data_IF_280348178768
#
_entry.id   IF_280348178768
#
_cell.length_a   1.000
_cell.length_b   1.000
_cell.length_c   1.000
_cell.angle_alpha   90.00
_cell.angle_beta   90.00
_cell.angle_gamma   90.00
#
_symmetry.space_group_name_H-M   'P 1'
#
loop_
_entity.id
_entity.type
_entity.pdbx_description
1 polymer ?
#
# COMPACT_ATOMS: atom_id res chain seq x y z
N UNK A 1 5.07 4.46 -5.51
CA UNK A 1 4.36 5.35 -4.72
C UNK A 1 2.35 4.95 -4.78
N UNK A 2 1.86 5.60 -6.78
CA UNK A 2 0.66 5.25 -6.71
C UNK A 2 -0.28 3.85 -6.09
N UNK A 3 0.75 3.19 -6.12
CA UNK A 3 -0.07 1.78 -5.96
C UNK A 3 -0.13 1.50 -4.62
N UNK A 4 0.85 1.61 -3.90
CA UNK A 4 0.90 1.61 -2.48
C UNK A 4 -0.11 2.72 -1.91
N UNK A 5 -0.45 3.60 -2.41
CA UNK A 5 -1.24 4.65 -1.90
C UNK A 5 -2.79 4.25 -2.33
N UNK A 6 -2.88 3.46 -2.99
CA UNK A 6 -4.37 2.87 -2.87
C UNK A 6 -5.48 2.00 -2.12
N UNK A 7 -4.21 1.71 -0.98
CA UNK A 7 -4.69 0.97 0.06
C UNK A 7 -5.18 2.39 1.13
N UNK A 8 -4.77 3.27 1.44
CA UNK A 8 -4.85 4.50 2.16
C UNK A 8 -6.08 5.57 1.22
N UNK A 9 -6.07 5.44 -0.43
CA UNK A 9 -6.97 6.35 -1.32
C UNK A 9 -8.25 5.57 -0.87
N UNK A 10 -8.72 4.51 -1.14
CA UNK A 10 -9.79 3.58 -1.37
C UNK A 10 -10.30 2.75 -0.14
N UNK A 11 -9.44 2.97 1.73
CA UNK A 11 -9.85 2.30 2.21
C UNK A 11 -9.65 2.70 3.48
N UNK A 12 -9.02 3.80 4.09
CA UNK A 12 -9.06 4.72 4.94
C UNK A 12 -10.48 5.94 4.88
N UNK A 13 -10.98 5.88 5.82
CA UNK A 13 -11.48 7.04 6.20
C UNK A 13 -11.63 8.25 5.53
N UNK A 14 -13.27 9.16 5.09
CA UNK A 14 -13.28 10.10 3.96
C UNK A 14 -12.16 11.39 4.57
N UNK A 15 -11.98 11.23 6.13
CA UNK A 15 -11.21 12.96 6.54
C UNK A 15 -9.92 11.92 7.52
N UNK A 16 -10.09 10.53 7.38
CA UNK A 16 -8.30 9.93 7.52
C UNK A 16 -7.37 10.77 6.89
N UNK A 17 -6.38 11.33 8.29
CA UNK A 17 -4.97 11.58 8.24
C UNK A 17 -4.17 11.33 7.42
N UNK A 18 -4.19 9.91 7.04
CA UNK A 18 -3.45 9.01 6.30
C UNK A 18 -3.59 9.19 4.60
N UNK A 19 -4.98 9.58 4.69
CA UNK A 19 -5.90 9.71 3.40
C UNK A 19 -5.74 10.84 3.20
N UNK A 20 -5.54 12.21 3.46
CA UNK A 20 -5.70 13.50 3.93
C UNK A 20 -3.87 13.91 3.00
N UNK A 21 -3.05 13.50 4.23
CA UNK A 21 -1.83 13.35 3.75
C UNK A 21 -1.27 13.19 2.20
N UNK A 22 -1.71 11.76 1.78
CA UNK A 22 -1.38 11.36 0.47
C UNK A 22 -2.22 12.10 -0.12
N UNK A 23 -3.55 12.98 -0.69
CA UNK A 23 -4.18 13.23 -1.19
C UNK A 23 -3.72 14.47 -1.13
N UNK A 24 -2.93 15.46 -0.23
CA UNK A 24 -1.69 16.79 -0.43
C UNK A 24 -0.85 16.65 -0.94
N UNK A 25 0.09 15.29 -1.10
CA UNK A 25 1.08 15.59 -1.79
C UNK A 25 0.68 14.93 -3.50
N UNK A 26 -0.51 14.43 -3.06
CA UNK A 26 -0.80 13.99 -4.57
C UNK A 26 -1.22 15.10 -5.77
N UNK A 27 -1.82 16.01 -4.94
CA UNK A 27 -2.62 17.52 -5.59
C UNK A 27 -0.97 18.26 -5.43
N UNK A 28 -0.03 18.52 -5.12
CA UNK A 28 1.09 18.85 -4.87
C UNK A 28 1.55 18.92 -6.65
N UNK A 29 2.10 17.43 -5.99
CA UNK A 29 2.62 16.29 -7.95
C UNK A 29 1.74 16.75 -9.31
N UNK A 30 0.65 16.50 -9.08
CA UNK A 30 -0.39 16.94 -10.17
C UNK A 30 -0.06 18.55 -10.70
N UNK A 31 -0.57 19.63 -9.88
CA UNK A 31 -0.52 20.65 -10.04
C UNK A 31 0.92 21.31 -10.81
N UNK A 32 2.03 20.49 -9.85
CA UNK A 32 3.15 20.86 -10.19
C UNK A 32 3.85 20.07 -11.88
N UNK A 33 3.13 18.61 -12.20
CA UNK A 33 3.21 18.14 -13.15
C UNK A 33 2.61 18.70 -14.37
N UNK A 34 1.29 19.52 -14.56
CA UNK A 34 0.45 19.69 -15.04
C UNK A 34 1.72 21.41 -15.78
N UNK A 35 2.12 22.12 -15.26
CA UNK A 35 2.56 22.89 -15.00
C UNK A 35 4.10 22.71 -15.72
N UNK A 36 4.67 21.76 -15.45
CA UNK A 36 5.65 21.37 -15.90
C UNK A 36 6.11 20.84 -17.01
N UNK A 37 5.01 20.30 -17.43
CA UNK A 37 5.12 19.80 -18.77
C UNK A 37 4.44 20.65 -20.20
N UNK A 38 3.47 21.46 -19.41
CA UNK A 38 3.36 22.52 -20.62
C UNK A 38 4.22 23.15 -21.39
N UNK A 39 5.52 23.13 -21.11
CA UNK A 39 6.05 23.48 -22.56
C UNK A 39 6.20 22.86 -23.88
N UNK A 40 6.01 21.35 -23.30
CA UNK A 40 6.10 20.24 -23.95
C UNK A 40 4.80 19.31 -24.87
N UNK A 41 4.13 19.28 -24.00
CA UNK A 41 2.63 18.55 -23.93
C UNK A 41 1.65 19.50 -23.76
N UNK A 42 1.55 20.86 -24.31
CA UNK A 42 0.44 21.69 -24.23
C UNK A 42 -0.35 21.27 -23.91
N UNK A 43 -1.74 20.75 -25.25
CA UNK A 43 -2.65 20.37 -24.21
C UNK A 43 -2.82 19.32 -23.41
N UNK A 44 -2.32 18.20 -23.23
CA UNK A 44 -2.42 17.70 -22.13
C UNK A 44 -1.92 18.25 -21.04
N UNK A 45 -1.05 19.05 -20.67
CA UNK A 45 -1.13 20.10 -19.60
C UNK A 45 -2.36 20.75 -19.38
N UNK A 46 -3.18 21.14 -20.52
CA UNK A 46 -4.24 21.99 -20.52
C UNK A 46 -5.28 21.18 -19.91
N UNK A 47 -5.34 19.43 -20.69
CA UNK A 47 -6.69 18.90 -20.53
C UNK A 47 -6.60 18.16 -19.18
N UNK A 48 -5.24 17.93 -18.13
CA UNK A 48 -5.03 18.00 -16.55
C UNK A 48 -5.61 19.33 -16.10
N UNK A 49 -5.33 20.00 -16.47
CA UNK A 49 -6.07 21.46 -15.51
C UNK A 49 -7.34 22.26 -15.73
N UNK A 50 -7.84 21.09 -16.96
CA UNK A 50 -9.53 21.72 -16.67
C UNK A 50 -10.21 20.40 -16.13
N UNK A 51 -9.51 19.42 -15.96
CA UNK A 51 -9.93 18.48 -15.39
C UNK A 51 -9.72 18.05 -13.92
N UNK A 52 -8.90 19.47 -13.33
CA UNK A 52 -8.69 19.05 -11.74
C UNK A 52 -9.76 18.17 -11.19
N UNK A 53 -9.85 17.84 -9.97
CA UNK A 53 -10.93 17.66 -9.33
C UNK A 53 -11.58 18.49 -8.13
N UNK A 54 -10.67 19.41 -8.22
CA UNK A 54 -10.80 20.48 -6.88
C UNK A 54 -10.59 21.93 -6.86
N UNK A 55 -10.76 22.77 -6.51
CA UNK A 55 -10.89 24.49 -6.92
C UNK A 55 -8.80 24.70 -7.05
N UNK A 56 -9.00 25.53 -8.11
CA UNK A 56 -7.22 25.73 -8.63
C UNK A 56 -7.11 26.66 -7.44
N UNK A 57 -5.26 26.40 -7.28
CA UNK A 57 -4.68 26.90 -6.11
C UNK A 57 -5.28 28.38 -6.19
N UNK A 58 -5.34 29.11 -4.69
CA UNK A 58 -5.83 30.33 -4.78
C UNK A 58 -5.13 31.75 -5.07
N UNK A 59 -3.62 31.32 -4.93
CA UNK A 59 -2.60 32.66 -5.16
C UNK A 59 -3.40 32.70 -7.06
N UNK A 60 -4.10 32.16 -7.50
CA UNK A 60 -4.55 32.44 -9.06
C UNK A 60 -5.83 31.38 -9.12
N UNK A 61 -7.26 31.92 -7.86
CA UNK A 61 -8.14 31.92 -8.02
C UNK A 61 -8.87 32.07 -9.86
N UNK A 62 -7.97 32.93 -10.41
CA UNK A 62 -8.71 33.61 -11.90
C UNK A 62 -7.98 32.72 -13.03
N UNK A 63 -6.85 31.59 -12.57
CA UNK A 63 -5.91 31.21 -13.61
C UNK A 63 -6.74 29.61 -14.24
N UNK A 64 -8.01 30.29 -15.68
CA UNK A 64 -8.17 29.53 -16.37
C UNK A 64 -7.47 28.81 -17.15
N UNK A 65 -6.11 28.74 -17.00
CA UNK A 65 -5.16 27.51 -18.23
C UNK A 65 -3.81 27.74 -17.39
N UNK A 66 -3.24 26.27 -17.76
CA UNK A 66 -2.16 26.12 -16.85
C UNK A 66 -0.81 26.81 -17.42
N UNK A 67 -0.98 28.02 -18.60
CA UNK A 67 -0.04 28.31 -19.07
C UNK A 67 -0.44 29.96 -18.59
N UNK A 68 -1.15 30.15 -17.65
CA UNK A 68 -1.61 31.76 -16.96
C UNK A 68 -1.04 31.28 -15.64
N UNK A 69 -0.80 29.87 -15.22
CA UNK A 69 -0.54 29.27 -13.74
C UNK A 69 0.87 29.04 -13.89
N UNK A 70 1.88 29.36 -15.10
CA UNK A 70 3.21 29.92 -14.59
C UNK A 70 4.23 28.65 -14.17
N UNK A 71 5.38 28.61 -13.91
CA UNK A 71 6.36 27.44 -13.29
C UNK A 71 5.94 27.85 -11.97
N UNK A 72 5.86 27.35 -11.06
CA UNK A 72 6.06 27.83 -9.35
C UNK A 72 6.97 28.49 -9.15
N UNK A 73 6.84 29.95 -8.61
CA UNK A 73 8.03 30.57 -8.25
C UNK A 73 8.81 30.19 -6.85
N UNK A 74 8.14 29.47 -5.90
CA UNK A 74 7.67 28.68 -5.00
C UNK A 74 7.72 27.26 -4.73
N UNK A 75 8.40 26.41 -4.73
CA UNK A 75 8.11 25.16 -4.62
C UNK A 75 7.53 24.99 -2.98
N UNK A 76 6.96 24.05 -3.02
CA UNK A 76 6.24 23.66 -1.25
C UNK A 76 7.61 23.01 -0.53
N UNK A 77 8.22 23.83 0.41
CA UNK A 77 9.30 22.87 1.45
C UNK A 77 8.75 21.74 1.63
N UNK A 78 9.01 20.76 2.24
CA UNK A 78 9.33 19.42 3.02
C UNK A 78 10.00 19.49 3.97
N UNK A 79 10.02 19.04 4.89
CA UNK A 79 10.96 18.33 5.90
C UNK A 79 12.11 17.72 4.76
N UNK A 80 13.11 17.53 5.15
CA UNK A 80 14.36 16.69 4.62
C UNK A 80 14.11 15.33 4.80
N UNK A 81 13.80 14.01 4.12
CA UNK A 81 12.79 12.83 3.73
C UNK A 81 14.61 12.17 4.09
N UNK A 82 14.02 11.08 5.06
CA UNK A 82 15.07 10.15 5.25
C UNK A 82 15.41 9.34 3.62
N UNK A 83 16.28 9.35 3.33
CA UNK A 83 15.92 8.78 1.64
C UNK A 83 16.99 7.36 1.71
N UNK A 84 17.65 7.23 2.80
CA UNK A 84 18.36 5.75 3.29
C UNK A 84 17.31 5.05 3.34
N UNK A 85 16.63 5.51 4.62
CA UNK A 85 15.60 5.06 4.89
C UNK A 85 14.59 4.04 3.91
N UNK A 86 14.10 5.23 2.62
CA UNK A 86 13.30 4.48 2.03
C UNK A 86 14.53 4.14 0.65
N UNK A 87 15.08 3.97 0.34
CA UNK A 87 15.75 2.96 -0.30
C UNK A 87 16.26 1.88 -0.03
N UNK A 88 16.53 1.94 1.33
CA UNK A 88 16.67 0.51 2.05
C UNK A 88 15.16 0.23 1.95
N UNK A 89 13.96 0.53 2.14
CA UNK A 89 12.82 0.42 1.74
C UNK A 89 12.27 -0.31 0.42
N UNK A 90 12.61 0.85 -0.74
CA UNK A 90 12.60 0.18 -2.06
C UNK A 90 12.94 -0.95 -2.15
N UNK A 91 14.88 -1.27 -1.89
CA UNK A 91 15.36 -2.52 -1.82
C UNK A 91 15.09 -3.75 -1.65
N UNK A 92 14.39 -3.02 -0.36
CA UNK A 92 13.71 -4.75 0.34
C UNK A 92 12.55 -5.10 -0.74
N UNK A 93 11.73 -4.30 -1.00
CA UNK A 93 10.49 -4.23 -1.68
C UNK A 93 10.85 -4.66 -2.68
N UNK A 94 12.17 -4.66 -3.77
CA UNK A 94 12.72 -5.68 -4.94
C UNK A 94 12.72 -6.86 -4.48
N UNK A 95 13.86 -6.87 -2.99
CA UNK A 95 13.91 -8.56 -3.04
C UNK A 95 12.78 -9.53 -2.42
N UNK A 96 11.60 -8.78 -2.00
CA UNK A 96 10.35 -9.44 -1.72
C UNK A 96 9.75 -9.67 -2.62
N UNK A 97 9.84 -8.74 -3.90
CA UNK A 97 9.09 -9.14 -5.54
C UNK A 97 9.76 -10.18 -6.39
N UNK A 98 11.07 -10.21 -6.17
CA UNK A 98 12.02 -11.53 -6.34
C UNK A 98 11.28 -12.88 -5.80
N UNK A 99 10.77 -12.58 -4.48
CA UNK A 99 10.54 -13.91 -3.69
C UNK A 99 9.13 -14.17 -4.14
N UNK A 100 8.97 -13.40 -4.22
CA UNK A 100 7.07 -13.72 -4.71
C UNK A 100 7.11 -14.03 -6.68
N UNK A 101 8.06 -13.30 -7.18
CA UNK A 101 7.66 -14.58 -8.34
C UNK A 101 7.92 -15.53 -8.76
N UNK A 102 8.99 -16.38 -7.52
CA UNK A 102 9.34 -17.57 -7.83
C UNK A 102 7.91 -18.62 -6.88
N UNK A 103 7.29 -17.61 -6.09
CA UNK A 103 6.13 -18.21 -5.60
C UNK A 103 4.74 -18.17 -6.35
N UNK A 104 4.49 -17.04 -7.57
CA UNK A 104 3.79 -16.98 -8.24
C UNK A 104 4.32 -18.46 -9.12
N UNK A 105 5.08 -18.39 -9.42
CA UNK A 105 5.57 -19.18 -10.96
C UNK A 105 4.88 -20.66 -10.03
N UNK A 106 5.16 -21.22 -8.48
CA UNK A 106 4.80 -22.31 -8.50
C UNK A 106 3.93 -22.59 -7.69
N UNK A 107 2.55 -21.26 -8.19
CA UNK A 107 1.09 -20.99 -7.77
C UNK A 107 0.92 -21.16 -6.16
N UNK A 108 2.08 -20.84 -5.57
CA UNK A 108 1.90 -20.52 -3.79
C UNK A 108 1.13 -19.78 -3.74
N UNK A 109 1.53 -18.63 -4.29
CA UNK A 109 0.35 -16.77 -3.90
C UNK A 109 -0.33 -16.66 -5.26
N UNK A 110 -1.26 -15.84 -5.54
CA UNK A 110 -1.80 -15.35 -6.70
C UNK A 110 -1.11 -14.23 -6.63
N UNK A 111 -1.77 -13.13 -5.76
CA UNK A 111 -1.35 -11.90 -5.59
C UNK A 111 -0.50 -11.72 -4.77
N UNK A 112 0.58 -10.59 -4.26
CA UNK A 112 1.53 -9.74 -3.54
C UNK A 112 0.64 -9.93 -2.12
N UNK A 113 -0.13 -9.76 -1.65
CA UNK A 113 -1.47 -9.89 -0.77
C UNK A 113 -2.08 -11.14 -0.46
N UNK A 114 -1.32 -12.03 -0.97
CA UNK A 114 -1.70 -13.36 -0.55
C UNK A 114 -0.74 -13.97 0.17
N UNK A 115 0.14 -12.97 0.31
CA UNK A 115 1.80 -13.39 0.76
C UNK A 115 2.06 -13.12 2.35
N UNK A 116 2.87 -13.35 3.39
CA UNK A 116 3.81 -13.58 4.30
C UNK A 116 4.77 -13.12 4.02
N UNK A 117 5.29 -11.98 4.67
CA UNK A 117 7.18 -12.20 4.07
C UNK A 117 7.78 -12.30 5.65
N UNK A 118 9.09 -13.14 5.36
CA UNK A 118 9.50 -13.36 6.60
C UNK A 118 11.27 -12.43 6.65
N UNK A 119 11.50 -11.77 6.97
CA UNK A 119 12.52 -10.20 7.01
C UNK A 119 13.92 -10.61 8.18
N UNK A 120 14.84 -11.11 7.10
CA UNK A 120 15.94 -11.20 8.95
C UNK A 120 17.06 -10.10 8.22
N UNK A 121 17.15 -9.21 8.97
CA UNK A 121 18.52 -8.08 8.68
C UNK A 121 19.62 -8.46 9.87
N UNK A 122 20.92 -8.85 9.41
CA UNK A 122 22.01 -9.00 10.28
C UNK A 122 22.80 -7.93 10.76
N UNK A 123 22.74 -7.10 9.44
CA UNK A 123 22.97 -5.34 9.88
C UNK A 123 22.37 -5.03 11.26
N UNK A 124 22.70 -4.89 12.60
CA UNK A 124 21.83 -3.83 13.56
C UNK A 124 21.46 -2.70 12.99
N UNK A 125 21.81 -1.59 12.42
CA UNK A 125 21.51 -0.48 11.70
C UNK A 125 20.23 -0.57 10.86
N UNK A 126 20.03 -1.37 10.01
CA UNK A 126 19.05 -2.32 8.99
C UNK A 126 17.84 -2.52 10.11
N UNK A 127 18.10 -3.37 11.03
CA UNK A 127 17.03 -3.73 11.84
C UNK A 127 16.71 -2.64 12.28
N UNK A 128 17.11 -2.14 13.20
CA UNK A 128 16.61 -0.62 14.19
C UNK A 128 15.60 0.17 12.73
N UNK A 129 16.05 0.56 11.54
CA UNK A 129 15.24 1.03 10.76
C UNK A 129 14.47 0.54 10.04
N UNK A 130 14.16 -1.45 10.05
CA UNK A 130 12.96 -1.97 9.49
C UNK A 130 12.04 -2.19 11.15
N UNK A 131 12.33 -2.17 12.11
CA UNK A 131 11.68 -1.80 13.60
C UNK A 131 11.04 -0.79 13.74
N UNK A 132 10.86 0.76 13.33
CA UNK A 132 10.80 1.44 13.14
C UNK A 132 9.27 1.94 11.98
N UNK A 133 9.57 0.89 11.36
CA UNK A 133 8.07 0.92 10.29
C UNK A 133 8.11 -0.68 10.40
N UNK A 134 7.91 -1.26 11.32
CA UNK A 134 7.17 -2.48 11.42
C UNK A 134 5.57 -1.94 12.01
N UNK A 135 4.35 -2.03 11.56
CA UNK A 135 3.24 -1.50 11.74
C UNK A 135 2.42 -2.09 12.95
N UNK A 136 1.23 -1.76 12.99
CA UNK A 136 0.34 -2.50 14.22
C UNK A 136 0.24 -3.81 14.31
N UNK A 137 0.51 -4.89 15.10
CA UNK A 137 0.00 -6.18 14.85
C UNK A 137 -1.47 -5.89 14.58
N UNK A 138 -2.00 -5.47 14.87
CA UNK A 138 -3.50 -5.03 15.14
C UNK A 138 -4.44 -4.19 13.95
N UNK A 139 -3.98 -4.42 12.82
CA UNK A 139 -4.67 -3.40 11.97
C UNK A 139 -4.59 -2.07 11.73
N UNK A 140 -4.22 -1.21 13.09
CA UNK A 140 -4.62 -0.02 13.59
C UNK A 140 -4.50 1.26 12.20
N UNK A 141 -5.95 1.61 12.64
CA UNK A 141 -5.46 2.83 11.56
C UNK A 141 -5.74 4.19 12.39
N UNK A 142 -4.87 5.48 12.49
CA UNK A 142 -3.76 5.03 11.78
C UNK A 142 -2.54 4.55 12.92
N UNK A 143 -1.64 3.80 11.64
CA UNK A 143 -0.48 3.00 12.77
C UNK A 143 -0.04 3.93 14.05
N UNK A 144 -0.09 3.48 15.39
CA UNK A 144 0.32 4.21 16.41
C UNK A 144 2.43 3.80 16.31
N UNK A 145 2.77 3.03 16.40
CA UNK A 145 4.47 2.67 15.75
C UNK A 145 4.62 3.04 14.61
N UNK A 146 4.46 3.35 13.94
CA UNK A 146 5.13 4.68 12.62
C UNK A 146 4.79 6.00 12.62
N UNK A 147 5.18 6.66 11.38
CA UNK A 147 4.03 7.56 11.29
C UNK A 147 3.20 8.42 11.15
N UNK A 148 2.18 6.99 11.39
CA UNK A 148 0.67 7.27 11.13
C UNK A 148 0.47 7.12 10.04
N UNK A 149 0.97 7.01 8.90
CA UNK A 149 0.97 6.71 7.68
C UNK A 149 1.18 5.51 6.83
N UNK A 150 2.62 5.42 7.12
CA UNK A 150 3.81 4.24 6.05
C UNK A 150 4.00 2.98 7.01
N UNK A 151 3.94 2.21 6.49
CA UNK A 151 4.29 0.72 7.32
C UNK A 151 5.14 -0.43 6.18
N UNK A 152 6.09 -1.32 6.88
CA UNK A 152 6.26 -2.23 5.99
C UNK A 152 5.78 -3.13 4.85
N UNK A 153 4.07 -3.87 5.96
CA UNK A 153 3.43 -4.19 4.91
C UNK A 153 2.65 -3.69 3.80
N UNK A 154 2.22 -1.91 4.03
CA UNK A 154 1.73 -1.29 2.93
C UNK A 154 2.83 -0.88 2.15
N UNK A 155 4.08 -0.69 2.57
CA UNK A 155 5.21 -0.52 1.78
C UNK A 155 5.08 -1.42 0.62
N UNK A 156 5.75 -2.65 1.16
CA UNK A 156 5.77 -4.07 0.36
C UNK A 156 4.66 -4.16 -0.41
N UNK A 157 3.70 -4.19 -0.20
CA UNK A 157 2.57 -4.51 -0.33
C UNK A 157 1.79 -6.12 -0.41
N UNK A 158 2.04 -6.59 0.75
CA UNK A 158 2.44 -8.10 1.02
C UNK A 158 1.55 -8.05 2.65
N UNK A 159 0.76 -8.75 2.52
CA UNK A 159 -0.04 -9.30 3.80
C UNK A 159 0.26 -8.92 5.75
N UNK A 160 1.28 -9.74 5.31
CA UNK A 160 2.25 -9.72 6.95
C UNK A 160 3.37 -9.57 6.72
N UNK A 161 4.10 -8.80 7.54
CA UNK A 161 5.80 -9.18 7.38
C UNK A 161 6.19 -8.98 9.34
N UNK A 162 7.08 -10.38 9.23
CA UNK A 162 8.08 -10.44 10.08
C UNK A 162 8.85 -10.20 10.34
N UNK A 163 9.55 -9.47 10.91
CA UNK A 163 11.27 -9.12 11.27
C UNK A 163 11.20 -9.90 12.14
N UNK A 164 12.44 -11.43 11.78
CA UNK A 164 13.04 -12.20 12.44
C UNK A 164 14.68 -12.49 12.76
N UNK A 165 14.95 -13.05 13.56
CA UNK A 165 15.91 -12.76 14.83
C UNK A 165 17.12 -13.38 13.96
N UNK A 166 16.96 -14.43 13.11
CA UNK A 166 17.95 -15.34 12.35
C UNK A 166 17.59 -15.44 10.78
N UNK A 167 18.08 -16.51 9.97
CA UNK A 167 18.58 -16.99 8.83
C UNK A 167 17.33 -18.12 9.09
N UNK A 168 17.97 -19.26 10.13
CA UNK A 168 16.70 -20.37 10.45
C UNK A 168 15.75 -20.01 10.82
N UNK A 169 15.35 -18.57 11.24
CA UNK A 169 14.29 -18.41 11.38
C UNK A 169 12.98 -18.06 10.04
N UNK A 170 13.80 -17.57 9.00
CA UNK A 170 13.51 -17.72 7.97
C UNK A 170 13.10 -18.80 7.10
N UNK A 171 14.33 -19.44 7.14
CA UNK A 171 14.22 -21.05 6.44
C UNK A 171 12.85 -22.32 7.42
N UNK A 172 12.86 -21.72 8.48
CA UNK A 172 11.18 -22.40 9.41
C UNK A 172 10.58 -22.03 9.32
N UNK A 173 10.23 -20.74 8.61
CA UNK A 173 8.78 -20.13 8.02
C UNK A 173 8.11 -20.54 6.64
N UNK A 174 9.68 -20.33 6.07
CA UNK A 174 9.72 -20.38 4.12
C UNK A 174 10.55 -21.31 3.33
N UNK A 175 9.66 -21.79 2.09
CA UNK A 175 11.11 -23.15 1.59
C UNK A 175 11.52 -22.27 0.80
N UNK A 176 12.84 -22.43 0.83
CA UNK A 176 13.57 -22.22 0.06
C UNK A 176 13.93 -21.80 -1.33
N UNK A 177 12.97 -22.10 -2.34
CA UNK A 177 12.88 -21.63 -3.29
C UNK A 177 12.18 -20.56 -3.64
N UNK A 178 11.72 -19.86 -2.43
CA UNK A 178 10.41 -18.65 -2.20
C UNK A 178 11.71 -17.77 -1.20
N UNK A 179 13.09 -17.73 -1.09
CA UNK A 179 13.77 -17.04 -0.50
C UNK A 179 14.79 -16.30 -1.34
N UNK A 180 15.13 -15.38 -1.11
CA UNK A 180 15.90 -14.05 -1.44
C UNK A 180 17.28 -13.82 -0.14
N UNK A 181 18.18 -14.51 -0.30
CA UNK A 181 19.33 -14.97 0.39
C UNK A 181 20.07 -13.04 -0.03
N UNK A 182 20.24 -12.51 1.37
CA UNK A 182 21.35 -11.38 1.29
C UNK A 182 22.73 -11.74 0.63
N UNK A 183 22.84 -12.63 0.50
CA UNK A 183 24.30 -12.88 -0.51
C UNK A 183 23.78 -13.50 -2.16
N UNK A 184 23.16 -13.21 -2.60
CA UNK A 184 22.60 -13.12 -3.64
C UNK A 184 22.71 -12.21 -4.35
N UNK A 185 23.96 -12.26 -5.51
CA UNK A 185 24.69 -10.79 -6.48
C UNK A 185 23.61 -9.83 -6.71
N UNK A 186 22.49 -9.84 -6.72
CA UNK A 186 21.19 -9.36 -7.33
C UNK A 186 20.08 -8.39 -5.97
N UNK A 187 20.97 -9.08 -4.51
CA UNK A 187 19.89 -8.45 -3.65
C UNK A 187 20.54 -7.07 -3.28
N UNK A 188 19.72 -6.40 -2.95
CA UNK A 188 19.59 -4.59 -2.43
C UNK A 188 19.33 -4.34 -1.23
N UNK A 189 19.44 -5.00 -0.65
CA UNK A 189 18.51 -4.60 0.95
C UNK A 189 19.62 -5.07 1.62
N UNK A 190 20.14 -6.32 1.65
CA UNK A 190 21.18 -6.84 2.54
C UNK A 190 20.23 -7.79 3.45
N UNK A 191 19.51 -7.88 3.36
CA UNK A 191 18.18 -8.46 4.05
C UNK A 191 18.17 -10.22 3.42
N UNK A 192 18.21 -11.17 3.94
CA UNK A 192 17.11 -12.25 3.69
C UNK A 192 16.12 -11.92 4.03
N UNK A 193 15.09 -12.57 2.61
CA UNK A 193 13.88 -12.14 2.27
C UNK A 193 13.33 -13.77 2.15
N UNK A 194 12.15 -13.95 2.93
CA UNK A 194 11.20 -15.36 2.81
C UNK A 194 9.88 -14.93 2.41
N UNK A 195 9.08 -15.73 1.19
CA UNK A 195 7.75 -15.50 1.90
C UNK A 195 7.04 -16.86 1.49
N UNK A 196 6.16 -16.59 2.62
CA UNK A 196 4.48 -18.08 2.56
C UNK A 196 3.51 -17.67 2.09
N UNK A 197 2.61 -18.16 2.59
CA UNK A 197 1.11 -17.43 2.09
C UNK A 197 0.58 -16.99 3.69
N UNK A 198 -0.13 -16.23 3.37
CA UNK A 198 -0.42 -15.29 4.52
C UNK A 198 -1.09 -16.34 5.46
N UNK A 199 -1.08 -15.75 6.62
CA UNK A 199 -2.25 -16.42 8.10
C UNK A 199 -3.67 -15.64 7.61
N UNK A 200 -4.86 -16.46 8.21
CA UNK A 200 -6.31 -15.68 8.25
C UNK A 200 -6.74 -15.81 6.60
N UNK A 201 -7.77 -14.72 6.93
CA UNK A 201 -8.64 -14.67 5.59
C UNK A 201 -8.25 -13.50 4.74
N UNK A 202 -8.54 -13.80 3.49
CA UNK A 202 -8.92 -12.37 2.73
C UNK A 202 -9.96 -11.95 3.27
N UNK A 203 -9.55 -10.12 3.44
CA UNK A 203 -10.61 -9.02 3.72
C UNK A 203 -11.40 -9.04 2.35
N UNK A 204 -12.92 -8.79 2.31
CA UNK A 204 -13.48 -8.42 0.80
C UNK A 204 -13.64 -6.92 0.40
N UNK A 205 -13.06 -5.95 1.35
CA UNK A 205 -13.11 -4.90 1.16
C UNK A 205 -11.17 -4.23 0.38
N UNK A 206 -10.23 -4.54 1.50
CA UNK A 206 -9.10 -3.87 1.48
C UNK A 206 -8.30 -4.86 0.67
N UNK A 207 -8.64 -6.49 0.83
CA UNK A 207 -8.15 -7.99 0.24
C UNK A 207 -6.34 -8.22 0.65
N UNK A 208 -6.13 -7.48 1.91
CA UNK A 208 -5.53 -8.11 3.07
C UNK A 208 -5.96 -9.20 3.21
N UNK A 209 -5.09 -9.75 3.93
CA UNK A 209 -5.46 -11.18 4.44
C UNK A 209 -5.01 -11.03 6.24
N UNK A 210 -5.67 -11.80 7.01
CA UNK A 210 -5.46 -10.78 8.24
C UNK A 210 -6.76 -11.93 9.11
N UNK A 211 -5.49 -12.64 10.22
CA UNK A 211 -6.52 -14.28 11.11
C UNK A 211 -7.71 -12.93 11.91
N UNK A 212 -8.28 -11.93 12.09
CA UNK A 212 -8.91 -11.21 12.79
C UNK A 212 -9.93 -11.43 11.84
N UNK A 213 -9.91 -11.56 10.39
CA UNK A 213 -11.07 -11.41 9.06
C UNK A 213 -12.22 -12.74 9.83
N UNK A 214 -13.62 -12.37 9.89
CA UNK A 214 -14.52 -13.62 10.43
C UNK A 214 -14.77 -13.49 11.90
N UNK A 215 -13.80 -12.93 12.77
CA UNK A 215 -13.89 -12.68 14.14
C UNK A 215 -15.19 -12.11 14.79
N UNK A 216 -16.09 -12.55 15.63
CA UNK A 216 -16.92 -11.58 15.74
C UNK A 216 -16.30 -10.68 17.31
N UNK A 217 -15.28 -10.60 17.56
CA UNK A 217 -14.20 -10.52 18.71
C UNK A 217 -14.92 -9.25 19.22
N UNK A 218 -15.54 -8.17 18.85
CA UNK A 218 -16.24 -7.31 19.59
C UNK A 218 -17.49 -6.39 19.27
N UNK A 219 -18.56 -7.41 18.82
CA UNK A 219 -19.71 -7.13 18.93
C UNK A 219 -20.37 -7.08 17.35
N UNK A 220 -20.22 -7.81 16.39
CA UNK A 220 -20.87 -7.61 14.94
C UNK A 220 -20.47 -6.56 14.15
N UNK A 221 -19.36 -7.10 13.69
CA UNK A 221 -18.81 -6.20 12.35
C UNK A 221 -19.30 -6.44 11.26
N UNK A 222 -19.71 -5.39 10.22
CA UNK A 222 -20.89 -5.25 9.39
C UNK A 222 -21.34 -6.55 8.34
N UNK A 223 -19.86 -7.39 8.20
CA UNK A 223 -19.80 -8.57 7.26
C UNK A 223 -18.74 -9.54 7.79
N UNK A 224 -19.30 -10.75 7.49
CA UNK A 224 -18.14 -11.69 7.58
C UNK A 224 -16.56 -11.80 7.44
N UNK A 225 -16.84 -11.41 5.78
CA UNK A 225 -15.07 -11.06 5.49
C UNK A 225 -14.46 -9.49 5.38
N UNK A 226 -14.70 -8.91 6.33
CA UNK A 226 -14.23 -7.83 6.83
C UNK A 226 -13.06 -8.12 8.06
N UNK A 227 -12.11 -7.06 7.30
CA UNK A 227 -11.27 -6.93 8.77
C UNK A 227 -11.27 -5.88 9.38
N UNK A 228 -11.14 -5.78 10.88
CA UNK A 228 -11.49 -4.71 11.87
C UNK A 228 -11.10 -3.21 11.26
N UNK A 229 -10.18 -2.82 10.83
CA UNK A 229 -9.44 -1.78 9.85
C UNK A 229 -10.74 -1.54 8.38
N UNK A 230 -11.15 -2.44 7.66
CA UNK A 230 -11.98 -2.02 7.40
C UNK A 230 -13.24 -1.92 7.96
N UNK A 231 -13.63 -1.83 8.91
CA UNK A 231 -14.92 -2.54 9.78
C UNK A 231 -15.27 -0.75 10.31
N UNK A 232 -14.06 -0.28 11.11
CA UNK A 232 -13.81 1.01 11.44
C UNK A 232 -13.90 2.01 10.56
N UNK A 233 -13.28 2.10 9.53
CA UNK A 233 -13.68 3.05 8.30
C UNK A 233 -15.05 3.30 7.71
N UNK A 234 -15.70 2.10 7.59
CA UNK A 234 -17.23 2.04 7.49
C UNK A 234 -17.96 2.53 8.40
N UNK A 235 -17.48 2.16 9.63
CA UNK A 235 -18.39 2.78 10.74
C UNK A 235 -18.22 4.72 10.75
N UNK A 236 -16.77 4.98 10.72
CA UNK A 236 -16.64 6.21 10.46
C UNK A 236 -17.43 7.03 9.09
N UNK A 237 -17.29 6.57 8.19
CA UNK A 237 -18.26 6.98 7.14
C UNK A 237 -19.73 6.80 7.26
N UNK A 238 -20.29 5.99 8.36
CA UNK A 238 -21.46 5.99 8.25
C UNK A 238 -22.27 7.26 9.71
N UNK A 239 -21.16 7.39 10.38
CA UNK A 239 -21.34 8.31 11.26
C UNK A 239 -20.87 9.79 10.63
N UNK A 240 -20.57 9.66 10.14
CA UNK A 240 -20.04 11.08 8.84
C UNK A 240 -21.41 11.17 8.19
N UNK A 241 -21.86 10.69 7.37
CA UNK A 241 -22.87 10.93 6.10
C UNK A 241 -24.61 10.50 6.47
N UNK A 242 -24.71 9.96 7.88
CA UNK A 242 -25.35 9.37 8.48
C UNK A 242 -26.22 8.50 7.52
N UNK A 243 -25.40 7.46 6.52
CA UNK A 243 -26.37 6.30 5.39
C UNK A 243 -25.81 5.04 6.52
N UNK A 244 -26.49 3.98 5.93
CA UNK A 244 -25.77 2.43 6.89
C UNK A 244 -25.72 2.11 5.56
N UNK A 245 -24.39 1.44 5.41
CA UNK A 245 -23.66 0.35 4.70
C UNK A 245 -24.33 -0.80 4.51
N UNK A 246 -24.94 -1.33 3.93
CA UNK A 246 -25.58 -2.58 3.11
C UNK A 246 -24.67 -3.29 2.23
N UNK A 247 -24.27 -4.74 2.82
CA UNK A 247 -23.64 -5.26 2.55
C UNK A 247 -24.40 -5.84 0.86
N UNK A 248 -23.64 -5.73 -0.13
CA UNK A 248 -23.96 -6.22 -1.57
C UNK A 248 -24.19 -7.83 -1.34
N UNK A 249 -24.79 -8.68 -1.86
CA UNK A 249 -25.37 -9.62 -1.85
C UNK A 249 -24.09 -9.81 -3.00
N UNK A 250 -23.69 -11.48 -2.42
CA UNK A 250 -22.91 -12.13 -3.07
C UNK A 250 -22.84 -12.49 -4.59
N UNK A 251 -22.10 -11.71 -5.34
CA UNK A 251 -22.25 -12.19 -6.93
C UNK A 251 -22.32 -13.72 -6.99
N UNK A 252 -23.18 -14.29 -7.93
CA UNK A 252 -23.37 -15.65 -8.32
C UNK A 252 -22.07 -16.07 -8.61
N UNK A 253 -21.04 -17.04 -8.08
CA UNK A 253 -20.03 -17.62 -8.55
C UNK A 253 -20.02 -17.57 -10.17
N UNK A 254 -19.23 -16.54 -10.22
CA UNK A 254 -18.45 -16.82 -12.27
C UNK A 254 -18.34 -18.25 -12.43
N UNK A 255 -19.16 -18.57 -13.15
CA UNK A 255 -19.01 -20.09 -13.71
C UNK A 255 -17.60 -20.24 -14.27
N UNK A 256 -16.76 -21.28 -13.62
CA UNK A 256 -15.65 -21.53 -14.71
C UNK A 256 -15.73 -21.89 -15.75
N UNK A 257 -15.76 -20.86 -16.59
CA UNK A 257 -15.29 -21.36 -17.90
C UNK A 257 -14.83 -22.71 -18.17
N UNK A 258 -14.97 -23.72 -17.99
CA UNK A 258 -14.15 -24.79 -18.77
C UNK A 258 -13.47 -24.69 -20.18
N UNK A 259 -11.96 -24.74 -20.29
CA UNK A 259 -11.40 -24.24 -20.94
C UNK A 259 -11.82 -25.51 -21.95
N UNK A 260 -11.79 -24.70 -23.38
CA UNK A 260 -12.54 -26.27 -24.41
C UNK A 260 -11.26 -26.66 -24.49
N UNK A 261 -11.16 -27.77 -24.66
CA UNK A 261 -9.63 -28.53 -25.14
C UNK A 261 -9.42 -28.16 -26.96
N UNK A 262 -8.33 -27.04 -27.66
CA UNK A 262 -8.25 -26.71 -28.40
C UNK A 262 -8.20 -27.87 -29.23
N UNK A 263 -8.32 -27.91 -30.15
CA UNK A 263 -8.24 -29.40 -30.82
C UNK A 263 -7.21 -29.25 -31.92
#
# INVERSE_FOLDING_TARGET
YLDVAKDRLYISAVDDPRRRSCQTVLRACLEGFAKAVAPVLPHMAEDIWQNLPYDRPSSSDETESVFEGGFPSELREFPEVDADTWDLVRNLRDDANKALENARADKLVGASLDAAAYVHASDPAVRTILDGLSGDVDLLSPPVKTNGVDDLRTALMISQVHLVDSVEDVADACDERYVTSADDGNNKSGCTVGVTKAAGHKCGRCWFYDETVGSDAAGGRRGPDLCQRCDEAIGSWEEATGNTFEMPEPEPAAKEEAAEPVA
#
